data_IF_511693480833
#
_entry.id   IF_511693480833
#
_cell.length_a   1.000
_cell.length_b   1.000
_cell.length_c   1.000
_cell.angle_alpha   90.00
_cell.angle_beta   90.00
_cell.angle_gamma   90.00
#
_symmetry.space_group_name_H-M   'P 1'
#
loop_
_entity.id
_entity.type
_entity.pdbx_description
1 polymer ?
#
# COMPACT_ATOMS: atom_id res chain seq x y z
N UNK A 1 -31.98 -47.19 10.95
CA UNK A 1 -32.32 -47.62 9.42
C UNK A 1 -32.56 -45.67 8.71
N UNK A 2 -31.49 -45.01 8.32
CA UNK A 2 -31.98 -44.44 7.48
C UNK A 2 -32.61 -43.00 7.34
N UNK A 3 -32.15 -41.38 7.60
CA UNK A 3 -32.81 -40.95 7.54
C UNK A 3 -31.72 -39.68 6.24
N UNK A 4 -32.44 -39.56 5.34
CA UNK A 4 -31.91 -39.20 4.24
C UNK A 4 -32.44 -37.73 3.79
N UNK A 5 -31.55 -36.76 3.81
CA UNK A 5 -31.67 -35.39 3.75
C UNK A 5 -31.14 -35.22 2.84
N UNK A 6 -32.08 -34.61 1.34
CA UNK A 6 -30.88 -34.40 -0.08
C UNK A 6 -31.14 -32.40 0.22
N UNK A 7 -30.07 -32.13 -0.06
CA UNK A 7 -29.75 -30.96 -0.28
C UNK A 7 -29.93 -30.63 -1.74
N UNK A 8 -30.27 -29.12 -2.42
CA UNK A 8 -30.48 -28.41 -3.76
C UNK A 8 -29.24 -28.15 -4.17
N UNK A 9 -28.50 -28.87 -4.97
CA UNK A 9 -27.60 -28.81 -5.98
C UNK A 9 -27.68 -27.59 -6.99
N UNK A 10 -27.00 -26.05 -6.50
CA UNK A 10 -26.94 -25.02 -7.50
C UNK A 10 -25.96 -25.26 -8.88
N UNK A 11 -26.11 -25.23 -9.93
CA UNK A 11 -25.44 -25.39 -10.63
C UNK A 11 -25.09 -24.00 -10.88
N UNK A 12 -24.10 -23.56 -10.74
CA UNK A 12 -23.16 -22.11 -11.38
C UNK A 12 -22.56 -22.43 -12.55
N UNK A 13 -23.40 -22.56 -13.75
CA UNK A 13 -22.62 -21.94 -14.84
C UNK A 13 -21.92 -20.84 -15.18
N UNK A 14 -20.73 -20.68 -14.94
CA UNK A 14 -20.08 -19.62 -14.84
C UNK A 14 -19.05 -19.23 -16.81
N UNK A 15 -19.84 -18.29 -17.09
CA UNK A 15 -19.20 -17.71 -18.60
C UNK A 15 -17.92 -16.93 -18.54
N UNK A 16 -17.14 -17.76 -19.37
CA UNK A 16 -15.77 -17.34 -19.59
C UNK A 16 -16.13 -15.92 -20.65
N UNK A 17 -16.01 -14.65 -20.15
CA UNK A 17 -15.80 -13.35 -20.81
C UNK A 17 -14.58 -12.78 -21.00
N UNK A 18 -14.09 -13.41 -22.03
CA UNK A 18 -12.91 -12.69 -22.88
C UNK A 18 -13.51 -11.76 -23.34
N UNK A 19 -13.24 -10.54 -23.10
CA UNK A 19 -13.03 -9.07 -23.61
C UNK A 19 -11.54 -8.45 -23.63
N UNK A 20 -10.83 -8.56 -24.71
CA UNK A 20 -9.44 -7.54 -24.97
C UNK A 20 -9.82 -6.27 -24.80
N UNK A 21 -10.14 -5.41 -24.23
CA UNK A 21 -10.26 -3.93 -24.23
C UNK A 21 -8.72 -3.38 -24.40
N UNK A 22 -8.14 -3.83 -25.42
CA UNK A 22 -6.44 -2.89 -25.94
C UNK A 22 -6.92 -1.51 -25.79
N UNK A 23 -7.06 -0.91 -24.91
CA UNK A 23 -7.07 0.65 -24.65
C UNK A 23 -5.68 0.82 -24.73
N UNK A 24 -5.26 1.45 -26.21
CA UNK A 24 -3.84 2.19 -26.15
C UNK A 24 -3.82 3.30 -25.08
N UNK A 25 -3.08 2.77 -24.40
CA UNK A 25 -2.29 4.18 -23.42
C UNK A 25 -1.24 4.61 -24.12
N UNK A 26 -0.82 5.84 -24.24
CA UNK A 26 0.06 6.58 -24.69
C UNK A 26 1.28 5.98 -23.39
N UNK A 27 1.93 5.02 -24.98
CA UNK A 27 3.49 4.50 -24.36
C UNK A 27 3.83 5.68 -23.58
N UNK A 28 4.29 6.10 -22.30
CA UNK A 28 5.30 6.64 -22.04
C UNK A 28 6.37 5.99 -22.05
N UNK A 29 7.37 6.27 -22.93
CA UNK A 29 8.54 5.99 -23.77
C UNK A 29 9.82 6.31 -22.59
N UNK A 30 9.77 5.81 -21.35
CA UNK A 30 10.65 5.33 -20.65
C UNK A 30 12.02 5.48 -20.90
N UNK A 31 12.46 6.55 -21.30
CA UNK A 31 14.16 6.26 -21.92
C UNK A 31 15.58 6.09 -21.27
N UNK A 32 14.96 4.63 -21.37
CA UNK A 32 15.97 3.55 -20.42
C UNK A 32 17.63 3.67 -21.07
N UNK A 33 18.25 4.23 -20.17
CA UNK A 33 19.48 4.00 -20.85
C UNK A 33 20.15 3.34 -21.76
N UNK A 34 20.59 3.46 -22.76
CA UNK A 34 21.60 2.35 -24.02
C UNK A 34 22.16 1.29 -23.00
N UNK A 35 21.67 -0.16 -22.90
CA UNK A 35 22.16 -1.02 -22.07
C UNK A 35 21.77 -0.93 -20.86
N UNK A 36 20.74 -0.53 -20.58
CA UNK A 36 20.02 -0.90 -18.79
C UNK A 36 19.03 -2.06 -19.14
N UNK A 37 17.98 -2.27 -20.09
CA UNK A 37 17.66 -3.19 -20.70
C UNK A 37 17.27 -4.19 -19.54
N UNK A 38 16.23 -4.42 -19.01
CA UNK A 38 16.39 -5.37 -18.16
C UNK A 38 16.81 -5.14 -16.77
N UNK A 39 17.13 -3.77 -16.37
CA UNK A 39 17.38 -3.18 -14.91
C UNK A 39 15.88 -2.95 -14.37
N UNK A 40 15.59 -3.61 -13.22
CA UNK A 40 14.27 -3.54 -12.64
C UNK A 40 14.27 -3.34 -11.02
N UNK A 41 13.04 -3.40 -10.37
CA UNK A 41 13.17 -3.23 -8.98
C UNK A 41 12.84 -4.66 -8.63
N UNK A 42 13.58 -5.04 -8.03
CA UNK A 42 13.18 -6.61 -6.90
C UNK A 42 11.42 -6.42 -5.95
N UNK A 43 10.76 -6.84 -5.84
CA UNK A 43 9.44 -7.05 -4.67
C UNK A 43 10.19 -6.28 -3.92
N UNK A 44 8.94 -5.31 -3.40
CA UNK A 44 9.25 -4.69 -1.98
C UNK A 44 9.38 -5.86 -0.81
N UNK A 45 10.77 -5.88 -0.07
CA UNK A 45 10.23 -6.33 0.95
C UNK A 45 8.70 -6.26 2.34
N UNK A 46 8.88 -6.82 3.12
CA UNK A 46 7.77 -6.42 4.01
C UNK A 46 8.22 -4.92 5.02
N UNK A 47 6.86 -4.67 4.94
CA UNK A 47 7.32 -3.42 5.80
C UNK A 47 7.16 -4.02 7.26
N UNK A 48 8.41 -3.30 7.92
CA UNK A 48 9.31 -3.66 9.20
C UNK A 48 7.36 -3.13 10.40
N UNK A 49 7.76 -3.70 11.56
CA UNK A 49 6.90 -3.30 12.68
C UNK A 49 6.90 -1.99 12.82
N UNK A 50 5.69 -1.69 13.01
CA UNK A 50 5.40 0.02 13.59
C UNK A 50 6.46 0.33 14.55
N UNK A 51 6.90 1.78 14.52
CA UNK A 51 7.57 1.58 16.04
C UNK A 51 6.20 1.83 17.20
N UNK A 52 5.17 2.21 16.82
CA UNK A 52 4.30 1.98 17.84
C UNK A 52 2.74 2.00 17.19
N UNK A 53 2.20 1.94 18.40
CA UNK A 53 0.87 1.08 18.24
C UNK A 53 -0.75 1.87 17.71
N UNK A 54 -0.69 3.11 17.93
CA UNK A 54 -1.69 3.69 17.78
C UNK A 54 -1.22 5.62 17.22
N UNK A 55 -2.61 5.84 16.71
CA UNK A 55 -2.31 7.69 16.73
C UNK A 55 -1.28 8.33 15.81
N UNK A 56 -1.25 7.65 14.92
CA UNK A 56 -0.06 7.76 13.63
C UNK A 56 1.13 8.08 14.59
N UNK A 57 1.60 7.80 15.86
CA UNK A 57 2.82 7.80 16.31
C UNK A 57 4.17 7.15 15.88
N UNK A 58 3.60 6.07 15.21
CA UNK A 58 4.49 5.03 14.13
C UNK A 58 5.03 5.79 13.18
N UNK A 59 6.22 4.69 12.92
CA UNK A 59 6.53 4.85 11.37
C UNK A 59 6.44 3.05 10.85
N UNK A 60 6.30 2.66 9.97
CA UNK A 60 7.15 1.69 9.21
C UNK A 60 7.94 1.69 7.80
N UNK A 61 8.67 1.08 7.77
CA UNK A 61 9.69 1.02 6.48
C UNK A 61 9.69 -0.07 6.04
N UNK A 62 9.76 -0.15 4.43
CA UNK A 62 10.88 -0.75 3.57
C UNK A 62 11.30 -0.98 2.64
N UNK A 63 12.21 -2.05 2.02
CA UNK A 63 13.22 -1.63 1.29
C UNK A 63 12.98 -2.64 -0.55
N UNK A 64 13.55 -2.08 -0.84
CA UNK A 64 13.81 -3.20 -2.37
C UNK A 64 15.22 -2.91 -2.62
N UNK A 65 15.83 -4.05 -3.62
CA UNK A 65 16.95 -4.08 -4.04
C UNK A 65 16.72 -3.81 -5.94
N UNK A 66 17.77 -3.49 -6.26
CA UNK A 66 17.69 -2.91 -7.70
C UNK A 66 18.39 -4.18 -8.36
N UNK A 67 17.63 -5.13 -8.81
CA UNK A 67 18.30 -6.05 -9.99
C UNK A 67 18.86 -5.05 -11.33
N UNK A 68 20.16 -4.92 -11.42
CA UNK A 68 21.02 -4.28 -12.10
C UNK A 68 21.30 -5.24 -13.28
N UNK A 69 21.27 -4.88 -14.42
CA UNK A 69 22.35 -5.58 -15.67
C UNK A 69 23.23 -5.72 -15.89
N UNK A 70 23.63 -4.25 -15.44
CA UNK A 70 25.07 -3.75 -15.57
C UNK A 70 25.38 -2.67 -14.81
N UNK A 71 26.80 -2.72 -13.81
CA UNK A 71 26.61 -1.83 -12.44
C UNK A 71 26.15 -0.52 -12.57
N UNK A 72 26.19 0.01 -14.11
CA UNK A 72 26.57 1.56 -13.77
C UNK A 72 24.68 1.93 -13.93
N UNK A 73 23.75 0.65 -14.20
CA UNK A 73 22.93 1.25 -14.67
C UNK A 73 21.79 0.78 -13.02
N UNK A 74 20.69 2.71 -13.09
CA UNK A 74 19.97 2.50 -12.30
C UNK A 74 18.33 2.00 -11.99
N UNK A 75 17.94 1.63 -11.31
CA UNK A 75 16.82 1.64 -11.23
C UNK A 75 15.95 3.06 -11.01
N UNK A 76 14.86 3.26 -11.64
CA UNK A 76 13.94 4.23 -11.42
C UNK A 76 12.96 4.68 -10.22
N UNK A 77 13.71 5.65 -9.49
CA UNK A 77 12.54 6.10 -8.11
C UNK A 77 13.29 6.01 -6.81
N UNK A 78 12.63 5.42 -6.04
CA UNK A 78 13.28 5.64 -4.25
C UNK A 78 13.30 3.40 -3.66
N UNK A 79 14.51 3.30 -3.41
CA UNK A 79 15.05 2.36 -2.68
C UNK A 79 14.08 1.72 -1.51
N UNK A 80 13.80 3.15 -1.00
CA UNK A 80 13.44 3.33 0.61
C UNK A 80 12.30 3.65 0.20
N UNK A 81 11.16 3.48 1.74
CA UNK A 81 10.17 4.11 2.10
C UNK A 81 9.64 4.30 3.05
N UNK A 82 9.17 4.67 3.82
CA UNK A 82 8.73 5.34 5.10
C UNK A 82 7.60 5.80 4.95
N UNK A 83 6.56 5.15 6.14
CA UNK A 83 5.08 6.05 5.66
C UNK A 83 4.75 5.72 7.71
N UNK A 84 3.71 6.36 7.73
CA UNK A 84 3.10 6.39 9.13
C UNK A 84 2.09 4.97 9.23
N UNK A 85 1.95 4.79 10.58
CA UNK A 85 1.15 3.42 10.47
C UNK A 85 0.67 3.56 11.66
N UNK A 86 -0.36 2.51 12.47
CA UNK A 86 -1.26 2.40 12.96
C UNK A 86 -2.26 3.86 13.29
N UNK A 87 -3.24 3.96 12.55
CA UNK A 87 -3.86 5.08 12.05
C UNK A 87 -4.73 5.45 13.25
N UNK A 88 -5.19 4.21 14.17
CA UNK A 88 -7.02 4.31 14.57
C UNK A 88 -6.04 5.05 16.20
N UNK A 89 -7.14 6.43 16.69
CA UNK A 89 -6.66 6.87 17.66
C UNK A 89 -6.26 5.90 18.94
N UNK A 90 -4.90 6.45 19.93
CA UNK A 90 -4.55 6.48 21.10
C UNK A 90 -6.03 6.41 21.48
N UNK A 91 -5.81 5.29 22.85
CA UNK A 91 -6.70 5.24 24.16
C UNK A 91 -5.76 5.80 25.61
N UNK A 92 -6.57 6.41 26.65
CA UNK A 92 -5.65 6.58 27.98
C UNK A 92 -4.91 5.51 28.15
N UNK A 93 -3.87 5.32 28.09
CA UNK A 93 -3.19 6.90 29.06
C UNK A 93 -2.90 7.79 28.14
N UNK A 94 -2.44 7.78 27.08
CA UNK A 94 -2.02 8.60 26.06
C UNK A 94 -2.69 9.45 26.40
N UNK A 95 -2.28 11.04 26.45
CA UNK A 95 -3.27 12.56 26.45
C UNK A 95 -3.79 12.48 25.39
N UNK A 96 -2.93 12.71 24.22
CA UNK A 96 -3.56 13.01 23.56
C UNK A 96 -3.89 11.82 22.38
N UNK A 97 -4.95 12.02 21.52
CA UNK A 97 -5.30 10.55 21.06
C UNK A 97 -4.97 10.91 19.52
N UNK A 98 -3.86 11.62 19.21
CA UNK A 98 -3.05 11.77 17.96
C UNK A 98 -2.17 12.31 17.85
N UNK A 99 -0.57 11.65 17.48
CA UNK A 99 0.44 12.58 17.33
C UNK A 99 0.56 13.92 16.96
N UNK A 100 1.79 14.52 17.42
CA UNK A 100 1.80 15.72 16.49
C UNK A 100 1.87 16.20 15.01
N UNK A 101 1.04 16.93 14.38
CA UNK A 101 0.53 16.84 12.83
C UNK A 101 -0.57 15.97 12.33
N UNK A 102 -1.27 15.35 13.46
CA UNK A 102 -2.25 14.29 13.22
C UNK A 102 -3.60 15.22 13.99
N UNK A 103 -4.32 14.96 13.03
CA UNK A 103 -5.75 15.35 14.27
C UNK A 103 -6.48 14.05 13.43
N UNK A 104 -8.10 13.75 14.98
CA UNK A 104 -8.46 12.93 14.72
C UNK A 104 -9.52 13.12 13.79
N UNK A 105 -10.01 12.55 12.95
CA UNK A 105 -10.97 12.31 11.67
C UNK A 105 -11.62 10.82 11.85
N UNK A 106 -13.46 11.22 11.84
CA UNK A 106 -14.50 10.13 11.76
C UNK A 106 -14.11 9.44 9.70
N UNK A 107 -13.94 8.41 10.55
CA UNK A 107 -13.93 7.42 9.18
C UNK A 107 -15.24 5.88 9.01
N UNK A 108 -15.58 5.60 8.72
CA UNK A 108 -16.78 4.44 8.71
C UNK A 108 -17.12 4.17 10.23
N UNK A 109 -17.30 5.00 10.38
CA UNK A 109 -18.17 5.26 12.32
C UNK A 109 -16.92 5.26 13.08
N UNK A 110 -15.59 5.24 12.88
CA UNK A 110 -13.73 5.16 13.67
C UNK A 110 -13.09 5.88 13.79
N UNK A 111 -12.70 6.84 14.62
CA UNK A 111 -11.72 7.96 14.73
C UNK A 111 -10.22 7.42 14.24
N UNK A 112 -9.73 7.76 13.51
CA UNK A 112 -8.40 7.38 12.82
C UNK A 112 -7.76 9.35 13.21
N UNK A 113 -6.43 8.79 13.03
CA UNK A 113 -5.54 10.05 12.64
C UNK A 113 -5.01 10.66 11.45
N UNK A 114 -5.28 11.55 11.19
CA UNK A 114 -4.86 11.96 9.24
C UNK A 114 -4.27 13.24 9.77
N UNK A 115 -2.90 13.48 8.61
CA UNK A 115 -2.32 14.66 8.83
C UNK A 115 -2.93 16.17 8.96
N UNK A 116 -2.22 17.04 9.44
CA UNK A 116 -3.33 18.06 9.90
C UNK A 116 -2.74 19.20 8.58
N UNK A 117 -3.93 19.17 7.80
CA UNK A 117 -3.59 20.15 6.86
C UNK A 117 -3.59 21.23 7.26
N UNK A 118 -4.04 22.24 8.14
CA UNK A 118 -3.72 23.23 8.19
C UNK A 118 -2.17 23.90 8.56
N UNK A 119 -1.66 22.99 8.62
CA UNK A 119 -0.04 23.04 9.08
C UNK A 119 1.28 23.35 7.95
N UNK A 120 0.85 22.39 6.71
CA UNK A 120 1.34 22.19 5.16
C UNK A 120 1.41 23.70 4.07
N UNK A 121 0.29 24.57 4.19
CA UNK A 121 0.20 25.65 3.42
C UNK A 121 0.95 26.92 3.82
N UNK A 122 1.72 26.78 4.66
CA UNK A 122 2.75 28.02 5.15
C UNK A 122 4.41 27.83 5.33
N UNK A 123 4.66 28.04 4.12
CA UNK A 123 6.52 28.08 3.74
C UNK A 123 6.04 29.07 2.26
#
# INVERSE_FOLDING_TARGET
MISATTAPTTTAATTTQSTTALTSAPVVSVTVAPGCEGTQWNTWMTWTDCTDTCGSCGLHQRFRSCNKTVDTCKCPGEAFQREYCNLAVCKYPREAPCCSGFIPFSQNGQFVCVANTTTTGRR
#
